data_IF_732763144628
#
_entry.id   IF_732763144628
#
_cell.length_a   1.000
_cell.length_b   1.000
_cell.length_c   1.000
_cell.angle_alpha   90.00
_cell.angle_beta   90.00
_cell.angle_gamma   90.00
#
_symmetry.space_group_name_H-M   'P 1'
#
loop_
_entity.id
_entity.type
_entity.pdbx_description
1 polymer ?
#
# COMPACT_ATOMS: atom_id res chain seq x y z
N UNK A 1 -17.44 14.35 -0.26
CA UNK A 1 -18.38 13.88 1.05
C UNK A 1 -18.57 11.88 0.79
N UNK A 2 -18.80 11.96 -0.17
CA UNK A 2 -19.81 10.06 -0.49
C UNK A 2 -18.46 9.19 0.28
N UNK A 3 -17.18 9.56 -0.15
CA UNK A 3 -15.86 8.44 -0.09
C UNK A 3 -15.46 8.85 1.35
N UNK A 4 -15.01 10.14 1.30
CA UNK A 4 -13.63 10.84 2.03
C UNK A 4 -14.23 10.37 3.80
N UNK A 5 -15.37 10.81 4.26
CA UNK A 5 -16.36 10.39 5.30
C UNK A 5 -15.91 9.12 6.19
N UNK A 6 -17.01 8.55 4.75
CA UNK A 6 -16.70 6.97 5.30
C UNK A 6 -15.10 6.09 6.05
N UNK A 7 -14.00 6.56 4.45
CA UNK A 7 -12.90 6.23 4.92
C UNK A 7 -12.54 6.81 6.23
N UNK A 8 -12.60 8.35 6.68
CA UNK A 8 -11.78 8.90 7.49
C UNK A 8 -12.63 8.30 8.98
N UNK A 9 -13.93 7.83 9.20
CA UNK A 9 -14.26 7.44 10.26
C UNK A 9 -14.38 6.12 10.40
N UNK A 10 -13.80 4.95 9.38
CA UNK A 10 -13.56 3.68 9.75
C UNK A 10 -14.70 2.68 8.76
N UNK A 11 -15.71 3.35 8.61
CA UNK A 11 -16.79 2.88 8.17
C UNK A 11 -16.54 2.16 6.97
N UNK A 12 -15.93 2.64 6.25
CA UNK A 12 -15.56 1.76 4.63
C UNK A 12 -13.57 2.00 4.82
N UNK A 13 -13.46 0.71 4.12
CA UNK A 13 -12.13 0.83 3.96
C UNK A 13 -11.80 1.18 2.39
N UNK A 14 -10.39 1.39 2.13
CA UNK A 14 -10.09 1.92 0.69
C UNK A 14 -8.37 1.48 0.66
N UNK A 15 -8.26 0.51 -0.59
CA UNK A 15 -7.34 0.34 -1.33
C UNK A 15 -6.33 1.53 -2.41
N UNK A 16 -4.88 1.26 -2.40
CA UNK A 16 -4.36 1.81 -3.79
C UNK A 16 -3.82 1.15 -5.00
N UNK A 17 -4.51 0.89 -6.24
CA UNK A 17 -4.77 -0.15 -7.25
C UNK A 17 -3.80 1.00 -8.28
N UNK A 18 -1.99 0.78 -7.70
CA UNK A 18 -1.28 1.51 -8.98
C UNK A 18 -0.50 0.17 -9.65
N UNK A 19 0.35 -0.73 -8.93
CA UNK A 19 0.98 -2.12 -9.54
C UNK A 19 0.27 -3.06 -10.31
N UNK A 20 0.81 -3.03 -11.62
CA UNK A 20 0.44 -4.17 -12.39
C UNK A 20 1.28 -5.34 -12.62
N UNK A 21 1.07 -6.42 -13.66
CA UNK A 21 1.87 -7.46 -13.35
C UNK A 21 3.49 -6.75 -14.09
N UNK A 22 3.40 -6.22 -15.23
CA UNK A 22 4.28 -5.97 -15.89
C UNK A 22 4.49 -4.24 -15.55
N UNK A 23 3.95 -3.34 -14.80
CA UNK A 23 4.16 -2.13 -14.41
C UNK A 23 4.39 -2.00 -12.90
N UNK A 24 5.70 -2.23 -11.76
CA UNK A 24 5.91 -2.08 -10.40
C UNK A 24 6.56 -1.13 -10.47
N UNK A 25 8.01 -1.11 -10.50
CA UNK A 25 8.96 0.11 -10.04
C UNK A 25 8.87 0.51 -11.05
N UNK A 26 8.75 0.40 -13.03
CA UNK A 26 8.18 1.08 -14.14
C UNK A 26 6.71 1.65 -13.88
N UNK A 27 5.92 2.55 -13.22
CA UNK A 27 4.50 2.55 -12.96
C UNK A 27 4.05 3.64 -14.20
N UNK A 28 4.60 4.27 -14.63
CA UNK A 28 4.59 4.44 -15.88
C UNK A 28 4.15 3.76 -16.91
N UNK A 29 5.08 2.47 -17.01
CA UNK A 29 4.22 1.15 -18.22
C UNK A 29 3.16 0.85 -17.78
N UNK A 30 2.25 1.26 -17.21
CA UNK A 30 1.21 0.73 -16.83
C UNK A 30 0.07 0.48 -18.23
N UNK A 31 -0.43 -0.69 -18.28
CA UNK A 31 -1.46 -0.90 -19.32
C UNK A 31 -2.77 -1.18 -19.40
N UNK A 32 -3.20 -0.98 -17.96
CA UNK A 32 -5.16 -0.86 -17.87
C UNK A 32 -5.25 0.41 -18.28
N UNK A 33 -6.54 0.56 -19.19
CA UNK A 33 -6.64 1.59 -19.54
C UNK A 33 -8.27 2.17 -19.30
N UNK A 34 -8.96 3.42 -20.04
CA UNK A 34 -9.83 3.76 -19.35
C UNK A 34 -10.23 4.85 -19.97
N UNK A 35 -11.06 4.48 -21.21
CA UNK A 35 -11.68 5.03 -22.41
C UNK A 35 -12.78 6.15 -21.85
N UNK A 36 -13.26 7.14 -22.34
CA UNK A 36 -14.07 8.21 -22.06
C UNK A 36 -15.11 7.82 -23.15
N UNK A 37 -16.20 7.28 -22.57
CA UNK A 37 -17.57 7.65 -23.28
C UNK A 37 -18.49 8.15 -22.97
N UNK A 38 -18.79 9.85 -23.33
CA UNK A 38 -19.67 10.01 -23.38
C UNK A 38 -19.85 10.98 -21.18
N UNK A 39 -20.61 10.59 -20.60
CA UNK A 39 -20.33 10.90 -19.23
C UNK A 39 -19.93 10.05 -18.14
N UNK A 40 -19.34 8.97 -18.70
CA UNK A 40 -18.32 7.69 -17.88
C UNK A 40 -16.72 7.23 -18.51
N UNK A 41 -16.56 6.71 -18.09
CA UNK A 41 -15.06 5.68 -18.17
C UNK A 41 -15.46 4.08 -18.31
N UNK A 42 -14.89 3.55 -19.61
CA UNK A 42 -14.55 2.42 -19.70
C UNK A 42 -13.42 1.15 -19.30
N UNK A 43 -13.66 1.05 -18.13
CA UNK A 43 -11.95 0.60 -17.58
C UNK A 43 -11.55 -0.82 -17.97
N UNK A 44 -10.77 -1.28 -18.71
CA UNK A 44 -10.12 -2.60 -19.03
C UNK A 44 -8.57 -2.70 -18.45
N UNK A 45 -8.49 -3.83 -18.05
CA UNK A 45 -6.64 -3.97 -16.96
C UNK A 45 -6.70 -4.69 -15.87
N UNK A 46 -6.06 -5.04 -15.64
CA UNK A 46 -5.83 -5.85 -14.18
C UNK A 46 -4.97 -4.83 -13.23
N UNK A 47 -4.84 -5.34 -12.04
CA UNK A 47 -3.93 -4.94 -10.81
C UNK A 47 -3.51 -5.76 -10.06
N UNK A 48 -2.02 -5.64 -9.41
CA UNK A 48 -1.82 -6.85 -8.48
C UNK A 48 -1.05 -6.33 -7.18
N UNK A 49 -0.86 -6.95 -6.24
CA UNK A 49 -0.37 -6.68 -4.77
C UNK A 49 -1.16 -6.00 -4.47
N UNK A 50 -2.65 -5.59 -4.81
CA UNK A 50 -3.23 -4.65 -3.90
C UNK A 50 -3.56 -4.85 -2.54
N UNK A 51 -3.14 -4.02 -1.83
CA UNK A 51 -2.76 -4.60 -0.18
C UNK A 51 -4.55 -3.80 -0.05
N UNK A 52 -4.99 -4.95 1.37
CA UNK A 52 -6.75 -4.46 1.91
C UNK A 52 -7.52 -4.78 0.59
N UNK A 53 -7.41 -5.20 -0.41
CA UNK A 53 -7.97 -5.05 -1.54
C UNK A 53 -9.21 -6.70 -1.02
N UNK A 54 -8.98 -7.36 -0.51
CA UNK A 54 -9.66 -7.94 -0.19
C UNK A 54 -11.00 -7.52 0.61
N UNK A 55 -11.29 -6.73 1.62
CA UNK A 55 -12.14 -6.09 2.62
C UNK A 55 -12.63 -4.71 1.78
N UNK A 56 -11.49 -4.24 0.65
CA UNK A 56 -11.93 -2.87 1.03
C UNK A 56 -13.32 -2.68 -0.23
N UNK A 57 -13.78 -1.74 0.06
CA UNK A 57 -14.90 -1.19 -0.38
C UNK A 57 -15.08 -0.09 -1.15
N UNK A 58 -13.64 0.83 -1.71
CA UNK A 58 -13.30 1.71 -2.27
C UNK A 58 -11.76 1.35 -2.48
N UNK A 59 -11.85 1.64 -4.16
CA UNK A 59 -10.48 1.41 -4.45
C UNK A 59 -10.30 2.22 -5.58
N UNK A 60 -8.84 3.28 -5.08
CA UNK A 60 -8.21 4.14 -5.89
C UNK A 60 -7.63 4.00 -6.90
N UNK A 61 -8.02 3.70 -8.27
CA UNK A 61 -7.00 2.84 -9.16
C UNK A 61 -6.87 3.73 -10.85
N UNK A 62 -5.57 3.34 -11.15
CA UNK A 62 -5.16 4.62 -11.93
C UNK A 62 -5.00 3.70 -13.35
N UNK A 63 -5.57 4.50 -14.38
CA UNK A 63 -5.37 4.11 -15.71
C UNK A 63 -5.64 4.91 -16.97
N UNK A 64 -4.60 4.31 -18.20
CA UNK A 64 -4.71 5.19 -18.94
C UNK A 64 -5.58 5.61 -19.67
N UNK A 65 -5.61 7.04 -19.87
CA UNK A 65 -6.93 8.03 -20.76
C UNK A 65 -5.98 8.04 -21.84
N UNK A 66 -4.77 8.16 -22.20
CA UNK A 66 -4.40 8.68 -23.27
C UNK A 66 -2.69 8.30 -23.58
N UNK A 67 -2.72 6.94 -24.04
CA UNK A 67 -1.28 6.50 -24.39
C UNK A 67 0.03 7.37 -25.40
N UNK A 68 -0.44 8.51 -25.33
CA UNK A 68 0.06 9.31 -26.63
C UNK A 68 0.99 10.24 -25.78
N UNK A 69 0.61 10.46 -24.45
CA UNK A 69 0.87 11.39 -23.25
C UNK A 69 1.69 10.81 -22.32
N UNK A 70 2.39 9.64 -22.55
CA UNK A 70 3.45 8.91 -21.39
C UNK A 70 2.37 8.98 -20.00
N UNK A 71 3.10 9.35 -18.74
CA UNK A 71 3.09 9.94 -17.40
C UNK A 71 1.86 10.81 -17.63
N UNK A 72 1.32 11.69 -18.27
CA UNK A 72 0.36 12.82 -18.61
C UNK A 72 -0.70 12.40 -19.25
N UNK A 73 -0.95 11.01 -19.21
CA UNK A 73 -1.70 10.17 -19.88
C UNK A 73 -2.31 9.40 -18.95
N UNK A 74 -2.00 9.47 -17.87
CA UNK A 74 -2.77 8.59 -16.51
C UNK A 74 -3.72 9.33 -15.86
N UNK A 75 -4.95 8.69 -15.59
CA UNK A 75 -5.64 9.13 -14.51
C UNK A 75 -5.87 8.30 -13.53
N UNK A 76 -7.11 9.51 -12.32
CA UNK A 76 -7.22 8.40 -10.86
C UNK A 76 -8.13 8.27 -11.02
N UNK A 77 -9.11 7.04 -10.84
CA UNK A 77 -10.30 7.10 -10.57
C UNK A 77 -11.01 6.44 -9.01
N UNK A 78 -11.93 6.73 -8.63
CA UNK A 78 -12.74 5.23 -7.54
C UNK A 78 -13.58 4.74 -8.06
N UNK A 79 -13.07 3.42 -7.83
CA UNK A 79 -13.77 2.57 -7.88
C UNK A 79 -14.73 1.93 -6.88
N UNK A 80 -15.93 1.41 -6.64
CA UNK A 80 -16.58 1.12 -5.69
C UNK A 80 -16.73 -0.65 -5.99
N UNK A 81 -16.54 -1.46 -4.73
CA UNK A 81 -16.80 -2.83 -4.84
C UNK A 81 -18.32 -2.98 -5.30
N UNK A 82 -18.18 -4.07 -6.31
CA UNK A 82 -19.56 -4.83 -6.90
C UNK A 82 -19.89 -4.10 -7.83
N UNK A 83 -19.29 -3.13 -8.66
CA UNK A 83 -19.73 -2.65 -10.08
C UNK A 83 -19.63 -3.74 -11.01
N UNK A 84 -20.55 -3.60 -11.99
CA UNK A 84 -20.52 -4.98 -12.97
C UNK A 84 -18.96 -4.90 -13.36
N UNK A 85 -18.35 -6.21 -13.78
CA UNK A 85 -17.43 -6.24 -14.88
C UNK A 85 -15.93 -5.87 -13.39
N UNK A 86 -16.02 -5.47 -12.60
CA UNK A 86 -15.05 -5.34 -11.10
C UNK A 86 -14.87 -6.88 -10.51
N UNK A 87 -13.95 -7.50 -10.60
CA UNK A 87 -13.93 -8.55 -9.86
C UNK A 87 -12.20 -8.62 -9.01
N UNK A 88 -12.40 -8.82 -7.71
CA UNK A 88 -11.40 -9.29 -7.03
C UNK A 88 -10.75 -10.63 -6.38
N UNK A 89 -9.35 -11.08 -6.98
CA UNK A 89 -8.98 -12.31 -7.09
C UNK A 89 -8.96 -12.83 -5.16
N UNK A 90 -7.99 -13.68 -5.66
CA UNK A 90 -7.83 -14.75 -4.49
C UNK A 90 -6.45 -13.92 -3.62
N UNK A 91 -6.50 -14.32 -2.31
CA UNK A 91 -5.85 -13.67 -1.66
C UNK A 91 -4.00 -14.39 -1.82
N UNK A 92 -3.25 -13.43 -1.95
CA UNK A 92 -2.12 -14.25 -2.85
C UNK A 92 -1.31 -14.12 -1.10
N UNK A 93 -0.61 -15.60 -1.40
CA UNK A 93 0.09 -16.06 0.01
C UNK A 93 1.27 -14.91 -0.19
N UNK A 94 1.85 -14.57 1.64
CA UNK A 94 2.67 -13.70 2.08
C UNK A 94 3.71 -14.62 3.49
N UNK A 95 5.16 -14.35 3.27
CA UNK A 95 5.82 -14.51 4.17
C UNK A 95 5.28 -13.76 5.78
N UNK A 96 4.97 -12.19 5.85
CA UNK A 96 4.34 -11.43 7.08
C UNK A 96 3.18 -10.64 6.55
N UNK A 97 2.89 -10.11 7.45
CA UNK A 97 1.65 -9.10 7.92
C UNK A 97 0.33 -9.88 7.13
N UNK A 98 0.23 -11.22 7.65
CA UNK A 98 -0.79 -12.42 6.67
C UNK A 98 -2.45 -11.60 7.14
N UNK A 99 -2.54 -11.04 8.00
CA UNK A 99 -3.79 -10.18 8.45
C UNK A 99 -4.05 -9.18 7.58
N UNK A 100 -3.41 -8.48 6.76
CA UNK A 100 -4.07 -7.77 5.80
C UNK A 100 -4.07 -8.67 3.89
N UNK A 101 -4.88 -7.94 3.35
CA UNK A 101 -5.39 -9.13 2.51
C UNK A 101 -4.40 -8.35 1.00
N UNK A 102 -4.47 -9.28 0.10
CA UNK A 102 -3.62 -8.41 -1.10
C UNK A 102 -4.07 -9.68 -2.55
N UNK A 103 -4.49 -9.04 -2.87
CA UNK A 103 -5.53 -9.54 -4.15
C UNK A 103 -4.71 -8.90 -5.46
N UNK A 104 -5.22 -9.83 -6.52
CA UNK A 104 -5.29 -8.83 -8.09
C UNK A 104 -7.04 -8.43 -8.05
N UNK A 105 -6.74 -7.56 -8.74
CA UNK A 105 -8.09 -7.01 -9.32
C UNK A 105 -8.01 -6.98 -10.98
N UNK A 106 -9.21 -7.47 -11.07
CA UNK A 106 -9.63 -7.34 -13.06
C UNK A 106 -10.50 -6.13 -13.42
N UNK A 107 -10.70 -5.63 -14.53
CA UNK A 107 -11.88 -4.96 -14.86
C UNK A 107 -11.29 -5.61 -16.16
N UNK A 108 -13.07 -6.17 -16.60
CA UNK A 108 -13.71 -6.18 -17.90
C UNK A 108 -15.30 -5.04 -18.27
N UNK A 109 -14.43 -4.25 -19.05
CA UNK A 109 -15.98 -3.14 -19.51
C UNK A 109 -15.92 -2.47 -18.12
N UNK A 110 -15.64 -2.09 -16.94
CA UNK A 110 -16.45 -1.05 -16.02
C UNK A 110 -16.79 0.06 -16.19
N UNK A 111 -17.68 0.13 -16.10
CA UNK A 111 -18.07 1.50 -16.22
C UNK A 111 -18.00 2.31 -15.41
N UNK A 112 -17.39 3.48 -15.38
CA UNK A 112 -16.93 4.21 -14.05
C UNK A 112 -17.77 5.79 -14.68
N UNK A 113 -18.54 6.11 -13.62
CA UNK A 113 -19.18 7.52 -13.90
C UNK A 113 -17.75 9.11 -14.09
N UNK A 114 -17.86 9.75 -15.14
CA UNK A 114 -17.18 10.63 -14.64
C UNK A 114 -17.39 11.26 -13.73
N UNK A 115 -17.83 11.74 -12.76
CA UNK A 115 -17.81 12.17 -11.03
C UNK A 115 -16.59 11.34 -10.25
N UNK A 116 -16.25 10.12 -10.58
CA UNK A 116 -15.36 9.28 -10.19
C UNK A 116 -13.92 9.83 -10.41
N UNK A 117 -13.52 10.04 -11.24
CA UNK A 117 -12.30 10.59 -11.75
C UNK A 117 -11.65 11.50 -10.31
N UNK A 118 -10.57 11.64 -10.61
CA UNK A 118 -9.97 12.28 -9.01
C UNK A 118 -9.26 13.34 -9.61
N UNK A 119 -9.62 14.49 -9.64
CA UNK A 119 -8.01 15.46 -9.77
C UNK A 119 -8.95 15.53 -11.31
N UNK A 120 -8.51 15.79 -12.55
CA UNK A 120 -8.28 16.04 -14.14
C UNK A 120 -7.39 15.03 -15.12
N UNK A 121 -8.06 14.57 -15.75
CA UNK A 121 -7.59 13.80 -16.71
C UNK A 121 -6.07 13.96 -16.93
N UNK A 122 -5.13 12.64 -17.07
CA UNK A 122 -3.59 13.50 -16.89
C UNK A 122 -3.04 13.57 -16.14
N UNK A 123 -3.70 13.57 -14.63
CA UNK A 123 -3.15 14.32 -13.32
C UNK A 123 -2.76 13.28 -12.42
N UNK A 124 -3.20 11.65 -12.93
CA UNK A 124 -2.97 10.41 -12.15
C UNK A 124 -1.72 9.94 -11.87
N UNK A 125 -0.51 10.50 -12.73
CA UNK A 125 1.07 10.17 -12.01
C UNK A 125 1.13 10.34 -10.79
N UNK A 126 0.49 12.12 -11.21
CA UNK A 126 1.51 12.84 -9.95
C UNK A 126 0.53 12.98 -8.94
N UNK A 127 -0.61 12.62 -8.58
CA UNK A 127 -1.40 12.22 -7.62
C UNK A 127 -1.02 10.78 -6.92
N UNK A 128 -0.40 9.50 -8.15
CA UNK A 128 0.23 8.58 -7.33
C UNK A 128 1.77 8.87 -6.46
N UNK A 129 2.30 9.69 -7.27
CA UNK A 129 3.63 10.10 -6.43
C UNK A 129 3.66 10.76 -5.10
N UNK A 130 2.73 12.00 -5.31
CA UNK A 130 2.59 12.53 -4.00
C UNK A 130 1.98 11.61 -2.69
N UNK A 131 1.17 10.77 -3.21
CA UNK A 131 0.64 9.58 -2.44
C UNK A 131 1.81 8.89 -2.06
N UNK A 132 2.38 8.02 -2.85
CA UNK A 132 3.61 7.28 -2.27
C UNK A 132 4.68 8.09 -1.37
N UNK A 133 4.91 9.51 -1.78
CA UNK A 133 6.02 10.33 -0.96
C UNK A 133 6.01 9.88 0.35
N UNK A 134 4.04 10.69 0.81
CA UNK A 134 3.93 10.32 2.13
C UNK A 134 3.94 8.81 2.70
N UNK A 135 3.45 7.89 1.49
CA UNK A 135 3.74 6.54 2.33
C UNK A 135 4.88 5.89 2.53
N UNK A 136 6.00 6.85 2.09
CA UNK A 136 7.57 6.20 1.88
C UNK A 136 7.58 7.08 3.79
N UNK A 137 7.01 7.86 4.11
CA UNK A 137 7.19 8.34 5.82
C UNK A 137 6.56 6.77 6.57
N UNK A 138 5.47 6.88 5.94
CA UNK A 138 4.36 5.78 7.12
C UNK A 138 5.57 4.64 7.05
N UNK A 139 6.15 4.01 5.69
CA UNK A 139 6.87 2.82 6.24
C UNK A 139 8.22 2.71 7.05
N UNK A 140 8.60 4.31 6.69
CA UNK A 140 9.77 4.06 7.70
C UNK A 140 9.46 3.90 9.17
N UNK A 141 8.20 4.74 9.85
CA UNK A 141 7.62 4.65 10.85
C UNK A 141 7.72 3.39 11.51
N UNK A 142 6.63 2.75 10.80
CA UNK A 142 6.24 1.53 10.47
C UNK A 142 7.86 0.10 10.95
N UNK A 143 8.90 0.36 10.20
CA UNK A 143 9.89 -0.61 10.77
C UNK A 143 10.89 -0.02 12.08
N UNK A 144 10.55 1.53 12.26
CA UNK A 144 11.39 1.83 13.34
C UNK A 144 10.66 1.16 14.51
N UNK A 145 9.17 1.32 14.49
CA UNK A 145 8.43 0.85 15.27
C UNK A 145 8.97 -0.19 15.73
N UNK A 146 8.55 -1.19 14.35
CA UNK A 146 8.70 -2.76 14.76
C UNK A 146 9.99 -3.37 15.29
N UNK A 147 11.49 -2.56 14.97
CA UNK A 147 12.47 -2.68 15.18
C UNK A 147 13.01 -2.14 16.96
N UNK A 148 12.11 -0.76 17.44
CA UNK A 148 11.90 -0.92 18.78
C UNK A 148 10.93 -1.79 19.46
N UNK A 149 10.28 -2.45 19.29
CA UNK A 149 9.49 -3.35 20.01
C UNK A 149 10.08 -4.67 19.81
N UNK A 150 10.65 -5.28 18.77
CA UNK A 150 11.66 -5.85 19.38
C UNK A 150 12.53 -5.93 20.24
N UNK A 151 13.43 -4.69 20.06
CA UNK A 151 14.31 -4.22 21.17
C UNK A 151 13.83 -4.86 22.69
N UNK A 152 12.17 -3.82 22.66
CA UNK A 152 12.11 -4.03 24.08
C UNK A 152 11.66 -5.78 24.69
N UNK A 153 11.16 -5.82 24.15
CA UNK A 153 10.63 -7.51 24.34
C UNK A 153 11.90 -8.58 24.49
N UNK A 154 13.24 -8.16 23.62
CA UNK A 154 14.50 -8.72 23.99
C UNK A 154 15.10 -8.41 24.75
N UNK A 155 14.85 -7.05 25.24
CA UNK A 155 16.04 -6.63 26.52
C UNK A 155 15.21 -7.21 27.98
N UNK A 156 13.75 -7.29 27.97
CA UNK A 156 12.60 -8.18 28.66
C UNK A 156 13.44 -9.40 29.05
N UNK A 157 13.47 -10.00 28.24
CA UNK A 157 13.84 -11.61 27.77
C UNK A 157 14.76 -12.14 28.17
N UNK A 158 15.94 -10.79 28.00
CA UNK A 158 17.32 -11.67 28.58
C UNK A 158 18.05 -11.00 29.92
N UNK A 159 17.17 -10.50 30.12
CA UNK A 159 16.90 -9.99 31.86
C UNK A 159 16.29 -10.90 32.51
N UNK A 160 15.45 -11.95 32.69
CA UNK A 160 14.87 -12.96 32.89
C UNK A 160 15.47 -14.44 32.79
N UNK A 161 15.70 -14.49 31.22
CA UNK A 161 16.13 -16.18 30.85
C UNK A 161 17.53 -16.09 31.61
N UNK A 162 18.13 -17.54 32.22
CA UNK A 162 19.24 -17.69 33.15
C UNK A 162 19.82 -19.19 31.63
N UNK A 163 21.28 -19.04 31.91
CA UNK A 163 21.60 -20.13 31.69
C UNK A 163 23.53 -19.33 32.19
N UNK A 164 24.11 -20.75 32.41
CA UNK A 164 25.26 -20.92 33.46
C UNK A 164 25.17 -19.70 34.38
N UNK A 165 24.62 -20.26 35.44
CA UNK A 165 23.93 -19.79 36.51
C UNK A 165 23.87 -18.61 36.53
N UNK A 166 23.63 -17.68 35.21
CA UNK A 166 23.29 -16.34 35.60
C UNK A 166 22.15 -15.51 34.42
N UNK A 167 22.12 -14.25 34.16
CA UNK A 167 21.12 -14.19 33.11
C UNK A 167 21.67 -13.90 31.91
N UNK A 168 21.33 -14.04 30.38
CA UNK A 168 21.99 -14.12 29.28
C UNK A 168 22.08 -12.55 28.79
N UNK A 169 21.39 -11.65 29.23
CA UNK A 169 21.58 -10.12 29.22
C UNK A 169 22.98 -9.55 30.00
N UNK A 170 23.61 -10.77 30.87
CA UNK A 170 25.29 -10.51 31.66
C UNK A 170 26.03 -10.73 30.85
N UNK A 171 25.69 -11.28 29.65
CA UNK A 171 26.84 -11.85 28.62
C UNK A 171 27.49 -10.69 28.01
N UNK A 172 28.81 -10.28 28.01
CA UNK A 172 28.94 -9.02 26.85
C UNK A 172 28.55 -9.34 25.72
N UNK A 173 28.70 -10.10 24.73
CA UNK A 173 27.87 -10.07 23.62
C UNK A 173 26.76 -9.81 23.20
N UNK A 174 25.76 -10.21 24.31
CA UNK A 174 24.26 -9.58 24.39
C UNK A 174 24.60 -8.23 24.89
N UNK A 175 25.40 -7.53 25.58
CA UNK A 175 24.93 -5.85 25.66
C UNK A 175 25.42 -5.73 24.74
N UNK A 176 26.44 -5.83 24.26
CA UNK A 176 27.00 -5.17 22.97
C UNK A 176 26.41 -5.16 21.64
N UNK A 177 25.82 -6.18 21.54
CA UNK A 177 24.78 -6.43 20.60
C UNK A 177 23.11 -5.35 21.09
N UNK A 178 22.82 -5.61 21.96
CA UNK A 178 21.98 -4.41 22.33
C UNK A 178 22.21 -2.98 22.39
N UNK A 179 23.22 -2.62 22.94
CA UNK A 179 23.65 -1.37 22.87
C UNK A 179 23.64 -1.08 21.39
N UNK A 180 24.27 -1.74 20.31
CA UNK A 180 23.92 -1.41 19.33
C UNK A 180 23.31 -1.09 17.86
N UNK A 181 21.91 -2.17 18.79
CA UNK A 181 20.84 -2.21 17.86
C UNK A 181 19.89 -1.02 18.49
N UNK A 182 20.12 -0.51 20.12
CA UNK A 182 19.66 0.58 20.13
C UNK A 182 19.80 1.79 19.72
N UNK A 183 21.17 2.13 19.42
CA UNK A 183 21.79 3.34 18.62
C UNK A 183 21.57 3.49 17.55
N UNK A 184 21.24 2.11 16.23
CA UNK A 184 20.66 2.52 15.16
C UNK A 184 19.46 2.56 14.99
N UNK A 185 18.32 2.37 16.42
CA UNK A 185 16.51 2.97 16.34
C UNK A 185 16.87 4.19 16.68
N UNK A 186 17.74 4.55 17.88
CA UNK A 186 18.11 6.22 18.24
C UNK A 186 18.14 6.86 16.89
N UNK A 187 19.25 6.00 16.18
CA UNK A 187 19.80 7.36 14.57
C UNK A 187 18.50 7.35 13.90
N UNK A 188 18.10 6.06 13.33
CA UNK A 188 17.47 6.23 12.31
C UNK A 188 15.60 6.89 12.64
N UNK A 189 15.62 7.51 14.24
CA UNK A 189 14.33 7.84 14.64
C UNK A 189 14.67 9.56 14.38
N UNK A 190 15.77 9.68 14.42
CA UNK A 190 16.13 11.30 14.41
C UNK A 190 16.57 11.80 12.89
N UNK A 191 16.18 11.05 12.01
CA UNK A 191 16.38 11.59 10.84
C UNK A 191 14.83 10.91 9.54
#
# INVERSE_FOLDING_TARGET
EKYYRPLASGKKYGCFGLTEPNAGSDAAGQQTTAVKEGDHYVLNGSKIFITNSGFSDIFVVFAMTDKSKGTKGISAFIIEKGMPGFTIGNDIPRMGIRAASNCELAFDNVIVPAENLIGREGEGFKIAMATLDGGRIGVAAIALGIAQGAINETIKYVGERKQFGKTIGSFQNTKFKLAELQAKVDAARLL
#
